data_IF_296045503114
#
_entry.id   IF_296045503114
#
_cell.length_a   1.000
_cell.length_b   1.000
_cell.length_c   1.000
_cell.angle_alpha   90.00
_cell.angle_beta   90.00
_cell.angle_gamma   90.00
#
_symmetry.space_group_name_H-M   'P 1'
#
loop_
_entity.id
_entity.type
_entity.pdbx_description
1 polymer ?
#
# COMPACT_ATOMS: atom_id res chain seq x y z
N UNK A 1 18.13 -4.07 18.45
CA UNK A 1 17.74 -4.53 17.99
C UNK A 1 16.71 -3.64 17.86
N UNK A 2 16.36 -4.13 17.58
CA UNK A 2 16.27 -3.60 17.30
C UNK A 2 15.06 -3.47 16.76
N UNK A 3 15.43 -3.27 16.80
CA UNK A 3 14.78 -3.40 16.04
C UNK A 3 13.98 -2.60 15.69
N UNK A 4 13.77 -2.73 15.57
CA UNK A 4 12.97 -2.49 15.40
C UNK A 4 12.00 -2.51 15.08
N UNK A 5 12.19 -2.84 14.62
CA UNK A 5 11.52 -2.57 14.49
C UNK A 5 10.85 -3.03 14.77
N UNK A 6 11.10 -3.03 15.38
CA UNK A 6 10.90 -2.88 15.77
C UNK A 6 9.19 -2.40 15.63
N UNK A 7 9.31 -2.39 15.49
CA UNK A 7 8.55 -0.97 14.75
C UNK A 7 8.15 -1.29 13.82
N UNK A 8 8.23 -1.97 13.26
CA UNK A 8 8.34 -2.29 12.13
C UNK A 8 6.83 -2.38 11.88
N UNK A 9 5.90 -2.03 12.20
CA UNK A 9 4.99 -2.52 12.21
C UNK A 9 4.01 -2.53 10.97
N UNK A 10 5.04 -1.75 10.11
CA UNK A 10 4.35 -1.15 8.94
C UNK A 10 5.03 -1.82 8.09
N UNK A 11 4.69 -2.80 7.55
CA UNK A 11 5.30 -3.33 6.38
C UNK A 11 4.75 -2.25 4.85
N UNK A 12 5.63 -2.19 3.60
CA UNK A 12 5.30 -1.49 3.15
C UNK A 12 5.51 -2.05 2.00
N UNK A 13 4.70 -1.88 0.72
CA UNK A 13 4.47 -2.50 -0.75
C UNK A 13 5.15 -1.27 -1.91
N UNK A 14 5.64 -1.81 -2.42
CA UNK A 14 5.74 -0.39 -3.51
C UNK A 14 4.42 -0.52 -4.55
N UNK A 15 4.41 0.07 -5.30
CA UNK A 15 3.04 0.16 -6.30
C UNK A 15 3.07 -1.15 -6.92
N UNK A 16 4.22 -1.68 -7.62
CA UNK A 16 3.89 -3.44 -8.23
C UNK A 16 3.34 -4.63 -7.23
N UNK A 17 4.27 -4.52 -6.12
CA UNK A 17 3.27 -5.35 -5.26
C UNK A 17 2.31 -4.90 -4.79
N UNK A 18 2.19 -4.14 -4.18
CA UNK A 18 0.31 -3.73 -4.08
C UNK A 18 -0.54 -3.64 -5.16
N UNK A 19 -0.11 -3.69 -5.92
CA UNK A 19 -1.60 -3.98 -7.61
C UNK A 19 -1.31 -5.15 -7.62
N UNK A 20 0.02 -6.21 -7.28
CA UNK A 20 -0.44 -7.70 -7.46
C UNK A 20 -0.67 -8.44 -6.58
N UNK A 21 -0.92 -7.95 -5.36
CA UNK A 21 -1.51 -8.35 -3.59
C UNK A 21 -2.86 -8.18 -4.15
N UNK A 22 -3.48 -6.92 -4.45
CA UNK A 22 -4.77 -6.67 -4.88
C UNK A 22 -5.42 -7.30 -6.11
N UNK A 23 -4.50 -8.35 -7.14
CA UNK A 23 -4.78 -8.43 -8.18
C UNK A 23 -5.58 -8.18 -9.21
N UNK A 24 -5.03 -6.50 -9.41
CA UNK A 24 -5.26 -5.65 -10.14
C UNK A 24 -3.92 -5.15 -11.06
N UNK A 25 -4.58 -4.19 -12.06
CA UNK A 25 -3.37 -4.14 -13.02
C UNK A 25 -2.67 -2.57 -12.26
N UNK A 26 -1.28 -2.40 -12.60
CA UNK A 26 -0.75 -0.99 -11.95
C UNK A 26 -1.95 0.21 -12.28
N UNK A 27 -2.27 0.07 -13.56
CA UNK A 27 -3.28 1.45 -14.10
C UNK A 27 -4.43 1.33 -12.89
N UNK A 28 -4.94 0.31 -13.17
CA UNK A 28 -6.32 0.59 -11.82
C UNK A 28 -5.99 0.92 -10.56
N UNK A 29 -4.60 0.35 -10.00
CA UNK A 29 -4.15 0.83 -8.66
C UNK A 29 -4.09 2.39 -9.14
N UNK A 30 -3.51 2.83 -9.49
CA UNK A 30 -3.40 4.23 -9.40
C UNK A 30 -4.58 5.12 -9.67
N UNK A 31 -5.29 4.31 -10.28
CA UNK A 31 -7.03 4.99 -10.37
C UNK A 31 -7.67 4.89 -8.94
N UNK A 32 -7.35 3.75 -8.06
CA UNK A 32 -8.26 3.70 -6.78
C UNK A 32 -6.91 4.67 -5.76
N UNK A 33 -6.07 4.78 -6.26
CA UNK A 33 -5.01 5.88 -5.48
C UNK A 33 -6.16 7.12 -5.64
N UNK A 34 -6.00 7.44 -7.14
CA UNK A 34 -5.97 8.93 -8.09
C UNK A 34 -7.84 9.16 -7.18
N UNK A 35 -8.54 8.38 -6.93
CA UNK A 35 -9.91 8.28 -6.27
C UNK A 35 -9.81 8.27 -5.13
N UNK A 36 -8.71 7.95 -4.24
CA UNK A 36 -9.09 8.75 -2.95
C UNK A 36 -9.16 7.30 -1.99
N UNK A 37 -9.06 5.87 -2.98
CA UNK A 37 -9.79 5.23 -1.90
C UNK A 37 -8.81 3.86 -1.81
N UNK A 38 -7.41 4.53 -2.05
CA UNK A 38 -5.86 3.47 -1.56
C UNK A 38 -5.26 4.73 -1.04
N UNK A 39 -4.88 5.16 0.18
CA UNK A 39 -4.10 5.99 -0.10
C UNK A 39 -2.02 5.67 0.16
N UNK A 40 -1.23 6.79 -0.36
CA UNK A 40 -0.08 6.42 -0.39
C UNK A 40 0.80 6.71 0.46
N UNK A 41 1.95 6.55 0.64
CA UNK A 41 2.82 7.35 1.36
C UNK A 41 3.89 7.25 0.31
N UNK A 42 4.98 8.79 0.86
CA UNK A 42 5.72 8.75 -0.45
C UNK A 42 6.87 8.78 1.01
N UNK A 43 7.90 8.00 0.40
CA UNK A 43 9.98 8.36 1.47
C UNK A 43 10.43 8.36 0.09
N UNK A 44 11.24 9.67 0.38
CA UNK A 44 11.76 10.06 -0.86
C UNK A 44 11.54 10.28 -2.00
N UNK A 45 11.71 9.59 -2.58
CA UNK A 45 11.26 9.56 -4.54
C UNK A 45 10.18 8.50 -4.68
N UNK A 46 9.87 7.28 -3.80
CA UNK A 46 9.31 6.39 -4.14
C UNK A 46 7.84 6.58 -2.96
N UNK A 47 6.94 5.87 -3.92
CA UNK A 47 5.50 5.79 -3.21
C UNK A 47 5.66 4.52 -2.86
N UNK A 48 4.61 4.52 -1.77
CA UNK A 48 4.15 2.89 -0.79
C UNK A 48 3.04 3.30 -0.52
N UNK A 49 2.31 1.47 -0.21
CA UNK A 49 1.28 1.17 0.24
C UNK A 49 1.61 0.67 1.15
N UNK A 50 1.19 0.83 2.44
CA UNK A 50 0.89 0.21 3.98
C UNK A 50 0.11 -1.24 3.62
N UNK A 51 0.65 -2.24 4.70
CA UNK A 51 0.12 -3.26 4.50
C UNK A 51 -1.35 -3.16 5.44
N UNK A 52 -1.17 -2.06 6.31
CA UNK A 52 -2.46 -2.23 7.12
C UNK A 52 -3.78 -0.92 5.90
N UNK A 53 -3.23 -0.27 4.82
CA UNK A 53 -4.08 0.33 3.62
C UNK A 53 -4.43 -0.64 2.91
N UNK A 54 -3.56 -1.32 2.57
CA UNK A 54 -4.40 -2.88 1.67
C UNK A 54 -5.95 -3.55 2.55
N UNK A 55 -4.80 -3.96 3.81
CA UNK A 55 -6.38 -4.30 4.15
C UNK A 55 -7.52 -3.75 4.86
N UNK A 56 -7.47 -2.45 4.86
CA UNK A 56 -8.37 -1.14 4.91
C UNK A 56 -9.33 -1.77 3.52
N UNK A 57 -8.27 -1.13 2.83
CA UNK A 57 -9.04 -1.24 1.32
C UNK A 57 -10.07 -2.38 0.96
N UNK A 58 -9.72 -3.95 1.15
CA UNK A 58 -9.66 -5.14 0.53
C UNK A 58 -11.22 -5.28 1.53
N UNK A 59 -10.81 -5.21 2.75
CA UNK A 59 -12.28 -5.37 3.88
C UNK A 59 -13.09 -4.40 3.64
N UNK A 60 -12.86 -3.22 3.46
CA UNK A 60 -14.10 -1.92 2.67
C UNK A 60 -14.91 -2.85 1.15
N UNK A 61 -13.80 -3.19 0.73
CA UNK A 61 -14.34 -3.57 -0.73
C UNK A 61 -15.23 -5.23 -0.88
N UNK A 62 -14.48 -5.86 0.61
CA UNK A 62 -15.25 -7.15 -0.07
C UNK A 62 -16.27 -7.42 1.07
#
# INVERSE_FOLDING_TARGET
MSLPSEHLPQIRFDMMEAARILQISRATLYERIKAGEIRTQKDCRRSYVTATELQRYVTDKG
#
